data_IF_750408323157
#
_entry.id   IF_750408323157
#
_cell.length_a   1.000
_cell.length_b   1.000
_cell.length_c   1.000
_cell.angle_alpha   90.00
_cell.angle_beta   90.00
_cell.angle_gamma   90.00
#
_symmetry.space_group_name_H-M   'P 1'
#
loop_
_entity.id
_entity.type
_entity.pdbx_description
1 polymer ?
#
# COMPACT_ATOMS: atom_id res chain seq x y z
N UNK A 1 29.07 -2.36 10.14
CA UNK A 1 29.29 -4.03 10.22
C UNK A 1 29.58 -3.43 8.76
N UNK A 2 30.76 -4.12 8.35
CA UNK A 2 30.93 -4.05 6.80
C UNK A 2 30.26 -5.58 6.77
N UNK A 3 29.35 -6.33 5.82
CA UNK A 3 28.88 -6.74 5.15
C UNK A 3 29.53 -7.53 4.16
N UNK A 4 29.62 -9.11 4.54
CA UNK A 4 30.34 -10.05 3.61
C UNK A 4 29.85 -10.14 2.44
N UNK A 5 31.06 -9.77 1.16
CA UNK A 5 31.10 -10.13 0.09
C UNK A 5 30.74 -10.73 -0.66
N UNK A 6 29.31 -11.10 -1.26
CA UNK A 6 28.80 -12.33 -2.29
C UNK A 6 29.62 -12.21 -3.42
N UNK A 7 30.17 -13.53 -3.76
CA UNK A 7 30.26 -14.11 -5.12
C UNK A 7 29.73 -15.47 -5.42
N UNK A 8 28.83 -15.00 -6.25
CA UNK A 8 27.88 -15.79 -6.73
C UNK A 8 28.65 -17.29 -7.30
N UNK A 9 28.59 -18.24 -6.46
CA UNK A 9 29.13 -19.64 -6.85
C UNK A 9 28.73 -19.81 -8.46
N UNK A 10 29.44 -19.77 -9.51
CA UNK A 10 29.42 -20.32 -11.06
C UNK A 10 28.61 -21.34 -11.08
N UNK A 11 28.84 -22.55 -9.89
CA UNK A 11 27.23 -23.37 -10.30
C UNK A 11 25.80 -23.12 -9.92
N UNK A 12 25.35 -22.29 -9.30
CA UNK A 12 24.08 -21.58 -9.53
C UNK A 12 23.83 -21.27 -10.83
N UNK A 13 24.72 -20.97 -11.72
CA UNK A 13 24.32 -20.90 -13.26
C UNK A 13 24.07 -21.88 -13.96
N UNK A 14 24.34 -23.13 -13.50
CA UNK A 14 23.77 -24.13 -14.52
C UNK A 14 22.60 -24.90 -12.72
N UNK A 15 22.06 -24.62 -12.30
CA UNK A 15 21.55 -25.01 -11.19
C UNK A 15 19.79 -24.89 -12.20
N UNK A 16 19.13 -25.73 -12.41
CA UNK A 16 17.75 -26.08 -12.92
C UNK A 16 16.83 -25.76 -11.86
N UNK A 17 17.03 -26.57 -10.68
CA UNK A 17 16.17 -26.51 -9.65
C UNK A 17 15.98 -25.80 -8.71
N UNK A 18 16.72 -24.48 -8.50
CA UNK A 18 16.66 -23.36 -7.63
C UNK A 18 15.73 -22.62 -7.93
N UNK A 19 14.74 -22.41 -7.02
CA UNK A 19 13.61 -22.21 -7.40
C UNK A 19 13.12 -20.82 -6.91
N UNK A 20 13.82 -20.51 -5.51
CA UNK A 20 14.02 -19.40 -4.13
C UNK A 20 15.07 -19.70 -3.66
N UNK A 21 15.49 -18.28 -3.79
CA UNK A 21 16.68 -17.51 -3.34
C UNK A 21 17.12 -16.60 -2.35
N UNK A 22 17.55 -16.43 -1.03
CA UNK A 22 17.45 -15.36 0.21
C UNK A 22 18.49 -14.99 0.56
N UNK A 23 18.89 -13.71 0.47
CA UNK A 23 20.17 -12.86 0.51
C UNK A 23 20.22 -12.16 1.63
N UNK A 24 20.86 -12.43 2.59
CA UNK A 24 21.10 -11.70 4.17
C UNK A 24 22.06 -10.71 4.18
N UNK A 25 21.86 -9.73 4.41
CA UNK A 25 23.36 -8.55 5.22
C UNK A 25 24.51 -8.81 4.25
N UNK A 26 24.45 -8.68 2.96
CA UNK A 26 25.35 -9.04 1.71
C UNK A 26 25.60 -7.86 1.07
N UNK A 27 26.76 -7.80 0.73
CA UNK A 27 27.43 -7.23 -0.41
C UNK A 27 27.65 -7.39 -1.83
N UNK A 28 26.74 -6.79 -2.14
CA UNK A 28 26.60 -7.24 -3.63
C UNK A 28 27.95 -6.70 -5.00
N UNK A 29 28.64 -7.69 -5.42
CA UNK A 29 29.82 -6.89 -6.73
C UNK A 29 29.02 -7.45 -7.79
N UNK A 30 29.84 -6.97 -8.55
CA UNK A 30 29.63 -7.27 -9.98
C UNK A 30 29.05 -8.05 -10.50
N UNK A 31 27.94 -8.68 -11.19
CA UNK A 31 27.45 -9.43 -11.34
C UNK A 31 28.28 -10.32 -13.12
N UNK A 32 28.47 -11.58 -13.01
CA UNK A 32 29.44 -11.85 -14.50
C UNK A 32 28.21 -11.95 -15.45
N UNK A 33 28.69 -11.07 -16.45
CA UNK A 33 27.76 -10.95 -17.63
C UNK A 33 26.76 -12.26 -18.03
N UNK A 34 27.79 -13.57 -17.81
CA UNK A 34 27.16 -15.12 -18.34
C UNK A 34 26.53 -15.17 -17.40
N UNK A 35 26.27 -14.90 -15.91
CA UNK A 35 25.59 -15.88 -15.24
C UNK A 35 24.17 -15.42 -15.13
N UNK A 36 23.52 -16.72 -15.15
CA UNK A 36 22.25 -16.45 -15.37
C UNK A 36 21.17 -17.66 -14.22
N UNK A 37 19.84 -17.16 -13.77
CA UNK A 37 19.42 -18.38 -12.30
C UNK A 37 18.25 -18.34 -13.15
N UNK A 38 18.35 -19.18 -14.17
CA UNK A 38 17.46 -19.23 -15.05
C UNK A 38 15.98 -20.49 -14.71
N UNK A 39 15.93 -20.43 -13.49
CA UNK A 39 14.92 -20.98 -12.85
C UNK A 39 14.22 -20.98 -11.68
N UNK A 40 14.97 -19.39 -11.14
CA UNK A 40 14.78 -18.76 -10.16
C UNK A 40 13.78 -18.27 -10.22
N UNK A 41 12.15 -18.23 -9.21
CA UNK A 41 10.97 -17.62 -9.22
C UNK A 41 10.82 -16.16 -8.27
N UNK A 42 11.42 -16.98 -7.31
CA UNK A 42 11.68 -16.28 -5.69
C UNK A 42 13.14 -16.20 -5.63
N UNK A 43 13.35 -14.44 -5.32
CA UNK A 43 14.51 -13.86 -4.81
C UNK A 43 14.34 -12.52 -3.69
N UNK A 44 14.82 -12.82 -2.04
CA UNK A 44 14.62 -11.70 -1.43
C UNK A 44 15.87 -11.32 -1.20
N UNK A 45 15.78 -10.33 -1.05
CA UNK A 45 17.14 -9.48 -0.89
C UNK A 45 17.06 -8.58 0.55
N UNK A 46 17.30 -8.94 1.40
CA UNK A 46 17.28 -8.21 2.76
C UNK A 46 18.58 -7.57 3.53
N UNK A 47 18.56 -6.42 3.92
CA UNK A 47 19.74 -5.66 3.93
C UNK A 47 20.85 -5.63 3.14
N UNK A 48 20.49 -5.83 1.73
CA UNK A 48 21.38 -5.54 0.89
C UNK A 48 22.41 -3.99 0.66
N UNK A 49 23.64 -3.93 0.53
CA UNK A 49 24.37 -3.01 0.13
C UNK A 49 24.82 -3.06 -1.06
N UNK A 50 25.07 -1.84 -2.30
CA UNK A 50 25.61 -2.07 -3.22
C UNK A 50 26.40 -0.95 -3.06
N UNK A 51 27.65 -1.33 -3.58
CA UNK A 51 28.79 -0.35 -3.61
C UNK A 51 28.48 0.37 -5.19
N UNK A 52 27.90 -0.42 -5.55
CA UNK A 52 27.05 1.06 -7.02
C UNK A 52 25.76 0.78 -7.54
N UNK A 53 25.64 1.89 -8.11
CA UNK A 53 23.96 1.77 -8.82
C UNK A 53 23.11 1.20 -9.59
N UNK A 54 24.42 0.51 -10.42
CA UNK A 54 23.85 -0.37 -11.56
C UNK A 54 23.53 -2.00 -10.47
N UNK A 55 24.33 -2.10 -9.33
CA UNK A 55 24.21 -3.47 -8.92
C UNK A 55 23.08 -4.34 -8.77
N UNK A 56 22.44 -3.86 -8.26
CA UNK A 56 20.28 -4.58 -7.86
C UNK A 56 19.84 -4.65 -9.25
N UNK A 57 20.10 -4.21 -9.96
CA UNK A 57 19.13 -4.21 -11.79
C UNK A 57 19.75 -5.04 -12.22
N UNK A 58 21.54 -5.14 -12.06
CA UNK A 58 22.22 -5.94 -12.75
C UNK A 58 21.96 -7.54 -12.06
N UNK A 59 21.97 -7.98 -10.98
CA UNK A 59 21.20 -8.97 -10.27
C UNK A 59 20.12 -9.66 -11.00
N UNK A 60 19.40 -8.33 -10.47
CA UNK A 60 17.89 -8.82 -10.79
C UNK A 60 17.68 -9.23 -12.72
N UNK A 61 18.50 -8.61 -13.49
CA UNK A 61 18.80 -9.00 -15.08
C UNK A 61 18.95 -10.64 -15.17
N UNK A 62 19.80 -10.92 -14.24
CA UNK A 62 20.36 -12.54 -14.24
C UNK A 62 19.11 -13.61 -14.11
N UNK A 63 18.14 -12.90 -13.61
CA UNK A 63 16.71 -13.32 -13.34
C UNK A 63 15.36 -13.75 -14.43
N UNK A 64 15.36 -14.49 -15.16
CA UNK A 64 14.42 -13.85 -16.23
C UNK A 64 13.35 -14.07 -15.89
N UNK A 65 13.00 -15.12 -15.23
CA UNK A 65 11.32 -16.19 -14.88
C UNK A 65 11.28 -15.72 -13.30
N UNK A 66 11.56 -14.80 -12.96
CA UNK A 66 11.55 -14.04 -11.77
C UNK A 66 10.11 -13.71 -11.94
N UNK A 67 9.04 -14.42 -10.44
CA UNK A 67 7.89 -13.93 -10.28
C UNK A 67 7.57 -12.74 -9.06
N UNK A 68 8.58 -13.26 -7.86
CA UNK A 68 8.90 -12.73 -6.45
C UNK A 68 9.59 -12.13 -6.04
N UNK A 69 9.96 -11.21 -6.22
CA UNK A 69 10.45 -10.09 -5.57
C UNK A 69 10.76 -9.58 -4.25
N UNK A 70 11.25 -9.60 -3.22
CA UNK A 70 11.37 -8.90 -1.67
C UNK A 70 12.53 -7.95 -2.01
N UNK A 71 12.80 -6.49 -1.31
CA UNK A 71 13.63 -6.00 -1.08
C UNK A 71 13.45 -5.39 0.14
N UNK A 72 13.77 -5.93 1.25
CA UNK A 72 13.47 -5.24 2.46
C UNK A 72 15.37 -4.45 3.10
N UNK A 73 15.33 -3.60 3.48
CA UNK A 73 16.45 -2.51 4.01
C UNK A 73 16.17 -2.46 5.82
N UNK A 74 17.08 -2.24 6.12
CA UNK A 74 17.39 -2.12 7.48
C UNK A 74 17.08 -0.34 7.64
N UNK A 75 17.00 0.31 8.71
CA UNK A 75 16.34 1.30 8.97
C UNK A 75 17.77 2.46 9.11
N UNK A 76 19.01 1.36 9.39
CA UNK A 76 20.37 1.90 9.32
C UNK A 76 20.98 1.92 8.33
N UNK A 77 20.25 1.37 7.01
CA UNK A 77 21.44 1.19 5.64
C UNK A 77 21.08 2.55 5.10
N UNK A 78 21.57 3.48 5.03
CA UNK A 78 21.86 4.62 4.07
C UNK A 78 21.14 4.79 2.61
N UNK A 79 21.06 3.22 2.02
CA UNK A 79 20.46 2.81 0.84
C UNK A 79 19.50 3.34 0.22
N UNK A 80 19.88 4.25 -0.49
CA UNK A 80 18.69 4.88 -1.71
C UNK A 80 18.16 4.23 -2.67
N UNK A 81 17.06 3.50 -2.62
CA UNK A 81 16.86 2.77 -4.42
C UNK A 81 16.37 4.12 -5.14
N UNK A 82 17.74 3.94 -6.27
CA UNK A 82 17.71 4.96 -7.36
C UNK A 82 17.09 4.78 -9.04
N UNK A 83 16.69 5.54 -9.36
CA UNK A 83 16.20 5.60 -10.72
C UNK A 83 16.97 4.16 -11.76
N UNK A 84 16.34 2.87 -12.23
CA UNK A 84 16.71 1.95 -12.76
C UNK A 84 16.66 2.43 -14.56
N UNK A 85 17.83 1.70 -15.21
CA UNK A 85 18.14 1.67 -15.99
C UNK A 85 17.02 2.08 -17.06
N UNK A 86 17.26 2.50 -18.68
CA UNK A 86 16.23 2.22 -19.54
C UNK A 86 16.06 0.91 -19.88
N UNK A 87 16.81 0.24 -20.14
CA UNK A 87 16.97 -1.00 -20.11
C UNK A 87 16.15 -2.34 -19.73
N UNK A 88 16.08 -1.49 -17.82
CA UNK A 88 15.56 -2.62 -17.12
C UNK A 88 14.26 -3.10 -16.78
N UNK A 89 14.24 -4.67 -17.19
CA UNK A 89 12.57 -4.96 -17.36
C UNK A 89 12.77 -6.22 -16.51
N UNK A 90 11.37 -6.71 -15.44
CA UNK A 90 11.12 -7.93 -14.80
C UNK A 90 9.94 -8.48 -15.06
N UNK A 91 10.06 -8.94 -16.68
CA UNK A 91 8.42 -8.89 -17.16
C UNK A 91 7.77 -10.51 -17.12
N UNK A 92 8.40 -11.58 -16.19
CA UNK A 92 7.60 -12.10 -15.43
C UNK A 92 7.18 -11.84 -13.87
N UNK A 93 7.41 -10.88 -13.10
CA UNK A 93 7.16 -10.03 -12.13
C UNK A 93 5.52 -10.34 -11.68
N UNK A 94 5.22 -11.03 -11.14
CA UNK A 94 3.70 -11.16 -10.51
C UNK A 94 3.82 -10.37 -8.90
N UNK A 95 4.89 -10.38 -8.13
CA UNK A 95 4.04 -9.42 -6.70
C UNK A 95 6.33 -8.69 -6.72
N UNK A 96 5.61 -7.74 -6.20
CA UNK A 96 7.41 -6.93 -5.93
C UNK A 96 6.47 -6.36 -4.25
N UNK A 97 7.70 -6.58 -3.37
CA UNK A 97 7.43 -5.94 -2.10
C UNK A 97 8.48 -5.17 -1.55
N UNK A 98 8.65 -3.97 -1.41
CA UNK A 98 9.82 -2.97 -1.41
C UNK A 98 9.43 -2.56 0.21
N UNK A 99 10.20 -3.10 1.39
CA UNK A 99 9.88 -2.61 2.67
C UNK A 99 10.89 -2.11 3.01
N UNK A 100 10.76 -1.05 3.76
CA UNK A 100 11.76 0.23 4.40
C UNK A 100 12.37 0.37 3.54
N UNK A 101 11.80 0.88 2.56
CA UNK A 101 13.04 1.57 1.14
C UNK A 101 12.98 3.09 1.34
N UNK A 102 14.16 3.56 1.69
CA UNK A 102 14.10 5.40 0.98
C UNK A 102 14.33 5.43 -0.49
N UNK A 103 13.97 5.99 -0.85
CA UNK A 103 13.91 6.71 -2.81
C UNK A 103 14.34 7.22 -2.87
N UNK A 104 15.59 7.80 -4.37
CA UNK A 104 15.60 8.87 -4.45
C UNK A 104 15.47 9.74 -4.86
N UNK A 105 14.03 10.07 -5.39
CA UNK A 105 13.32 10.76 -6.18
C UNK A 105 11.76 10.32 -6.30
N UNK A 106 11.09 11.15 -7.46
CA UNK A 106 9.34 10.55 -7.35
C UNK A 106 9.37 9.91 -8.46
N UNK A 107 10.63 9.68 -9.19
CA UNK A 107 10.55 8.80 -10.55
C UNK A 107 11.27 7.66 -10.38
N UNK A 108 11.34 7.26 -9.49
CA UNK A 108 12.66 5.83 -9.33
C UNK A 108 11.51 4.72 -8.61
N UNK A 109 10.29 4.75 -8.38
CA UNK A 109 9.45 3.75 -8.22
C UNK A 109 8.89 3.72 -9.51
N UNK A 110 8.39 4.95 -10.17
CA UNK A 110 7.67 5.04 -11.69
C UNK A 110 8.37 4.06 -12.48
N UNK A 111 9.75 4.56 -12.52
CA UNK A 111 10.68 3.87 -13.47
C UNK A 111 10.48 2.45 -13.22
N UNK A 112 10.76 1.73 -12.12
CA UNK A 112 11.16 0.71 -11.97
C UNK A 112 9.78 -0.54 -12.18
N UNK A 113 8.52 0.27 -12.05
CA UNK A 113 7.19 -0.48 -12.35
C UNK A 113 6.73 -0.38 -13.63
N UNK A 114 7.70 0.32 -14.72
CA UNK A 114 7.30 0.61 -15.99
C UNK A 114 7.72 -1.36 -16.75
N UNK A 115 8.91 -1.58 -16.18
CA UNK A 115 10.01 -2.57 -16.45
C UNK A 115 8.91 -4.23 -16.40
N UNK A 116 8.00 -3.74 -15.16
CA UNK A 116 7.06 -5.23 -15.21
C UNK A 116 4.94 -5.25 -15.29
N UNK A 117 5.66 -5.58 -16.39
CA UNK A 117 4.45 -5.97 -17.47
C UNK A 117 3.22 -6.98 -17.14
N UNK A 118 3.56 -7.80 -15.94
CA UNK A 118 2.46 -8.80 -15.63
C UNK A 118 2.36 -8.69 -13.96
N UNK A 119 2.41 -7.66 -12.94
CA UNK A 119 2.54 -7.38 -11.77
C UNK A 119 1.54 -7.06 -11.17
N UNK A 120 0.77 -8.18 -10.50
CA UNK A 120 -0.66 -8.33 -10.30
C UNK A 120 -0.53 -7.48 -8.29
N UNK A 121 0.65 -7.82 -7.54
CA UNK A 121 0.76 -7.35 -6.22
C UNK A 121 1.72 -6.59 -5.99
N UNK A 122 1.63 -5.29 -5.73
CA UNK A 122 3.21 -4.49 -5.14
C UNK A 122 2.63 -4.28 -3.36
N UNK A 123 3.52 -4.16 -2.74
CA UNK A 123 3.99 -3.78 -1.50
C UNK A 123 4.91 -2.71 -1.47
N UNK A 124 4.85 -1.75 -0.98
CA UNK A 124 5.46 -0.55 -0.65
C UNK A 124 5.21 -0.10 0.80
N UNK A 125 6.54 -0.22 1.63
CA UNK A 125 6.42 0.50 2.85
C UNK A 125 7.78 1.40 3.00
N UNK A 126 8.06 2.49 3.00
CA UNK A 126 8.53 3.80 3.16
C UNK A 126 9.25 3.56 4.41
N UNK A 127 10.37 4.24 4.22
CA UNK A 127 11.02 4.23 5.43
C UNK A 127 10.77 5.93 5.89
N UNK A 128 11.14 6.15 7.15
CA UNK A 128 10.92 7.96 7.27
C UNK A 128 11.80 8.97 6.50
N UNK A 129 11.66 9.51 5.96
CA UNK A 129 12.81 10.86 5.93
C UNK A 129 13.32 10.85 4.48
N UNK A 130 12.85 10.25 3.69
CA UNK A 130 13.01 10.40 2.05
C UNK A 130 12.79 11.43 1.21
N UNK A 131 13.07 12.18 0.45
CA UNK A 131 12.83 13.14 -0.40
C UNK A 131 11.69 13.03 -1.59
N UNK A 132 10.50 12.24 -1.47
CA UNK A 132 9.54 11.56 -2.13
C UNK A 132 8.53 12.19 -1.53
N UNK A 133 7.87 13.26 -2.85
CA UNK A 133 6.58 13.86 -2.62
C UNK A 133 5.15 13.51 -3.03
N UNK A 134 5.51 12.76 -4.39
CA UNK A 134 4.34 12.34 -5.24
C UNK A 134 4.59 10.78 -5.36
N UNK A 135 4.17 9.89 -5.20
CA UNK A 135 4.28 8.59 -5.27
C UNK A 135 3.56 8.44 -6.55
N UNK A 136 3.97 7.74 -7.85
CA UNK A 136 2.74 7.89 -9.18
C UNK A 136 2.91 6.14 -9.17
N UNK A 137 2.07 5.59 -8.94
CA UNK A 137 1.69 4.08 -9.46
C UNK A 137 0.98 3.90 -10.70
N UNK A 138 1.61 3.66 -11.57
CA UNK A 138 0.69 3.46 -13.21
C UNK A 138 1.25 2.54 -13.54
N UNK A 139 0.23 1.07 -13.57
CA UNK A 139 0.57 0.03 -13.22
C UNK A 139 -0.49 -0.75 -14.19
N UNK A 140 -1.09 -0.91 -15.29
CA UNK A 140 -1.92 -1.69 -16.01
C UNK A 140 -2.55 -3.62 -15.35
N UNK A 141 -1.81 -3.78 -15.03
CA UNK A 141 -2.15 -5.49 -14.33
C UNK A 141 -1.79 -5.58 -12.69
N UNK A 142 -1.93 -4.22 -12.14
CA UNK A 142 -1.98 -4.40 -10.76
C UNK A 142 -3.73 -4.53 -9.95
N UNK A 143 -3.66 -5.49 -9.62
CA UNK A 143 -5.05 -5.77 -8.58
C UNK A 143 -4.57 -5.57 -6.82
N UNK A 144 -4.06 -5.41 -6.48
CA UNK A 144 -3.28 -5.72 -5.14
C UNK A 144 -2.74 -4.55 -4.96
N UNK A 145 -2.45 -3.40 -3.87
CA UNK A 145 -1.77 -2.43 -3.38
C UNK A 145 -1.57 -2.63 -1.52
N UNK A 146 -0.73 -2.56 -1.64
CA UNK A 146 -0.55 -1.96 -0.04
C UNK A 146 0.93 -1.24 0.46
N UNK A 147 0.04 -0.59 1.27
CA UNK A 147 1.34 0.76 0.85
C UNK A 147 1.06 1.17 2.73
N UNK A 148 2.67 1.55 3.03
CA UNK A 148 2.83 1.41 4.58
C UNK A 148 3.83 3.10 4.67
N UNK A 149 3.35 4.06 4.76
CA UNK A 149 3.74 5.40 4.33
C UNK A 149 3.79 5.99 5.68
N UNK A 150 4.75 6.47 6.67
CA UNK A 150 4.72 6.97 7.61
C UNK A 150 5.40 8.56 7.94
N UNK A 151 4.71 9.37 8.73
CA UNK A 151 5.50 10.36 9.38
C UNK A 151 6.50 10.34 9.97
N UNK A 152 7.66 10.82 10.06
CA UNK A 152 8.81 11.32 10.26
C UNK A 152 8.36 12.07 11.64
N UNK A 153 9.52 12.03 12.49
CA UNK A 153 9.26 12.97 13.52
C UNK A 153 9.49 14.45 13.42
N UNK A 154 10.13 15.01 12.34
CA UNK A 154 10.19 16.45 11.75
C UNK A 154 9.48 16.71 10.65
N UNK A 155 8.55 16.09 10.00
CA UNK A 155 8.16 16.50 8.69
C UNK A 155 6.63 17.28 8.43
N UNK A 156 7.14 18.66 8.89
CA UNK A 156 6.18 19.32 8.88
C UNK A 156 6.76 19.90 6.78
N UNK A 157 6.07 19.81 5.81
CA UNK A 157 5.63 19.95 4.42
C UNK A 157 4.22 20.47 4.27
N UNK A 158 4.58 21.86 3.96
CA UNK A 158 3.25 22.61 3.55
C UNK A 158 3.07 22.13 1.73
N UNK A 159 4.28 21.93 1.18
CA UNK A 159 3.04 20.95 -0.10
C UNK A 159 2.80 19.84 -0.36
N UNK A 160 1.93 19.52 -1.19
CA UNK A 160 1.33 18.45 -1.52
C UNK A 160 2.35 17.09 -1.60
N UNK A 161 1.77 15.78 -0.97
CA UNK A 161 2.56 14.99 -0.74
C UNK A 161 1.37 13.63 -0.48
N UNK A 162 1.80 13.05 -1.96
CA UNK A 162 0.59 12.09 -1.37
C UNK A 162 0.78 10.69 -2.89
N UNK A 163 -0.41 10.20 -3.34
CA UNK A 163 -0.34 9.01 -4.43
C UNK A 163 -1.49 9.49 -5.45
N UNK A 164 -0.72 9.04 -6.41
CA UNK A 164 -1.37 9.41 -8.10
C UNK A 164 -1.40 7.47 -7.97
N UNK A 165 -2.77 7.25 -8.17
CA UNK A 165 -2.65 5.88 -8.51
C UNK A 165 -3.52 5.60 -9.98
N UNK A 166 -2.97 4.90 -11.12
CA UNK A 166 -3.65 4.89 -12.23
C UNK A 166 -3.35 2.80 -12.49
N UNK A 167 -3.95 1.98 -11.71
CA UNK A 167 -4.42 0.44 -11.58
C UNK A 167 -5.59 -0.02 -11.69
N UNK A 168 -6.27 -0.98 -12.14
CA UNK A 168 -7.61 -1.68 -11.80
C UNK A 168 -7.47 -2.34 -10.60
N UNK A 169 -7.14 -1.35 -9.49
CA UNK A 169 -6.90 -2.32 -7.96
C UNK A 169 -8.63 -2.61 -7.40
N UNK A 170 -8.46 -4.29 -7.17
CA UNK A 170 -9.09 -5.16 -6.18
C UNK A 170 -9.42 -4.79 -4.71
N UNK A 171 -7.97 -4.71 -4.16
CA UNK A 171 -7.21 -4.40 -3.17
C UNK A 171 -6.73 -3.56 -2.95
N UNK A 172 -6.68 -2.38 -1.64
CA UNK A 172 -6.29 -1.52 -1.23
C UNK A 172 -5.99 -1.89 0.29
N UNK A 173 -4.60 -1.58 0.64
CA UNK A 173 -4.48 -1.56 1.65
C UNK A 173 -3.15 -0.40 2.12
N UNK A 174 -4.02 1.00 2.94
CA UNK A 174 -3.47 2.08 2.82
C UNK A 174 -3.02 2.63 4.27
N UNK A 175 -1.79 2.51 4.43
CA UNK A 175 -1.56 2.72 6.17
C UNK A 175 -0.38 3.65 5.93
N UNK A 176 -1.26 5.00 5.84
CA UNK A 176 -0.75 6.09 5.13
C UNK A 176 -0.74 6.94 6.42
N UNK A 177 0.02 7.79 7.44
CA UNK A 177 -0.38 8.89 8.30
C UNK A 177 0.84 10.00 7.98
N UNK A 178 1.50 9.76 6.77
CA UNK A 178 2.01 11.77 6.31
C UNK A 178 0.70 12.29 5.01
N UNK A 179 0.38 11.59 4.11
CA UNK A 179 0.03 12.12 2.67
C UNK A 179 -1.08 13.25 2.92
N UNK A 180 -1.04 14.15 2.40
CA UNK A 180 -2.32 15.11 2.40
C UNK A 180 -3.43 14.78 1.24
N UNK A 181 -2.72 13.73 0.32
CA UNK A 181 -3.70 13.51 -0.62
C UNK A 181 -3.61 11.84 -1.15
N UNK A 182 -4.47 11.50 -1.81
CA UNK A 182 -4.93 10.38 -2.62
C UNK A 182 -5.55 10.59 -3.82
N UNK A 183 -5.23 10.01 -5.02
CA UNK A 183 -5.64 10.43 -6.08
C UNK A 183 -5.86 9.16 -6.82
N UNK A 184 -6.99 8.99 -7.56
CA UNK A 184 -7.38 7.44 -8.69
C UNK A 184 -7.74 8.47 -9.63
N UNK A 185 -6.71 8.27 -10.87
CA UNK A 185 -6.76 8.39 -12.33
C UNK A 185 -7.50 7.34 -13.01
N UNK A 186 -8.27 8.37 -13.65
CA UNK A 186 -8.96 7.11 -14.77
C UNK A 186 -8.71 6.84 -16.04
N UNK A 187 -8.16 5.38 -16.51
CA UNK A 187 -7.60 4.71 -17.24
C UNK A 187 -8.27 5.86 -18.73
N UNK A 188 -7.18 6.14 -19.67
CA UNK A 188 -8.17 6.76 -20.78
C UNK A 188 -8.36 5.37 -21.48
N UNK A 189 -9.49 5.73 -22.37
CA UNK A 189 -10.04 4.43 -23.37
C UNK A 189 -8.96 4.20 -23.71
N UNK A 190 -8.25 2.85 -23.89
CA UNK A 190 -8.41 2.18 -24.87
C UNK A 190 -9.14 2.29 -26.44
N UNK A 191 -8.17 1.83 -27.76
CA UNK A 191 -9.16 2.70 -28.85
C UNK A 191 -10.26 1.62 -29.30
N UNK A 192 -10.61 0.78 -28.09
CA UNK A 192 -11.70 -0.19 -28.23
C UNK A 192 -12.88 0.70 -27.18
N UNK A 193 -14.20 1.10 -28.02
CA UNK A 193 -15.07 1.13 -26.81
C UNK A 193 -15.89 0.49 -26.03
N UNK A 194 -15.51 -0.21 -24.93
CA UNK A 194 -16.15 -0.64 -23.70
C UNK A 194 -15.94 0.08 -22.38
N UNK A 195 -16.78 0.94 -21.74
CA UNK A 195 -16.54 1.00 -20.32
C UNK A 195 -15.87 2.11 -19.90
N UNK A 196 -16.06 3.05 -18.83
CA UNK A 196 -15.06 3.73 -18.19
C UNK A 196 -14.94 2.88 -17.31
N UNK A 197 -13.55 2.06 -17.26
CA UNK A 197 -13.10 1.00 -15.98
C UNK A 197 -13.22 2.11 -15.15
N UNK A 198 -14.10 2.21 -13.70
CA UNK A 198 -13.61 3.21 -12.53
C UNK A 198 -12.97 2.05 -11.55
N UNK A 199 -12.31 2.41 -10.84
CA UNK A 199 -11.40 1.65 -9.34
C UNK A 199 -12.25 0.25 -8.92
N UNK A 200 -12.17 -0.79 -9.36
CA UNK A 200 -12.85 -1.89 -9.06
C UNK A 200 -12.27 -2.16 -7.79
N UNK A 201 -12.48 -1.61 -6.46
CA UNK A 201 -11.95 -1.83 -5.14
C UNK A 201 -12.70 -2.27 -4.51
N UNK A 202 -12.66 -3.70 -4.58
CA UNK A 202 -13.81 -4.04 -3.13
C UNK A 202 -13.35 -4.18 -2.19
N UNK A 203 -12.23 -4.05 -1.79
CA UNK A 203 -11.51 -4.35 -0.55
C UNK A 203 -10.72 -3.30 0.28
N UNK A 204 -11.04 -2.47 1.07
CA UNK A 204 -10.40 -1.22 1.18
C UNK A 204 -9.65 -1.91 2.99
N UNK A 205 -8.57 -1.84 3.29
CA UNK A 205 -8.45 -1.03 4.60
C UNK A 205 -7.65 0.07 4.84
N UNK A 206 -7.93 0.47 5.39
CA UNK A 206 -7.27 2.36 5.97
C UNK A 206 -6.85 2.70 7.09
N UNK A 207 -5.81 3.30 7.85
CA UNK A 207 -5.45 3.45 9.23
C UNK A 207 -6.05 4.88 9.60
N UNK A 208 -6.50 4.81 10.49
CA UNK A 208 -6.92 6.22 10.82
C UNK A 208 -6.10 6.61 11.59
N UNK A 209 -4.47 6.45 11.69
CA UNK A 209 -4.45 7.26 12.61
C UNK A 209 -3.21 8.45 12.18
N UNK A 210 -3.86 9.30 11.49
CA UNK A 210 -3.41 10.34 10.66
C UNK A 210 -4.54 11.67 11.06
N UNK A 211 -4.06 12.39 10.96
CA UNK A 211 -4.89 13.82 11.15
C UNK A 211 -5.85 14.41 9.94
N UNK A 212 -5.63 13.41 9.02
CA UNK A 212 -6.25 13.79 7.40
C UNK A 212 -7.10 12.40 7.50
N UNK A 213 -7.04 11.19 8.04
CA UNK A 213 -7.83 9.80 7.82
C UNK A 213 -9.28 9.99 7.28
N UNK A 214 -9.83 10.44 7.90
CA UNK A 214 -11.86 10.75 7.42
C UNK A 214 -11.80 11.52 6.40
N UNK A 215 -11.34 12.33 5.63
CA UNK A 215 -11.00 13.12 4.64
C UNK A 215 -10.48 12.59 3.47
N UNK A 216 -9.73 11.75 3.53
CA UNK A 216 -8.98 10.47 2.63
C UNK A 216 -9.90 9.35 2.78
N UNK A 217 -10.74 9.31 3.38
CA UNK A 217 -11.69 8.01 3.06
C UNK A 217 -12.90 8.80 2.57
N UNK A 218 -12.98 9.79 2.77
CA UNK A 218 -14.42 10.75 1.87
C UNK A 218 -14.14 10.51 0.52
N UNK A 219 -13.09 10.74 -0.11
CA UNK A 219 -12.53 10.58 -1.06
C UNK A 219 -12.40 9.10 -2.11
N UNK A 220 -11.69 7.97 -0.94
CA UNK A 220 -11.93 6.93 -1.71
C UNK A 220 -12.39 6.69 -1.83
N UNK A 221 -13.80 6.53 -0.92
CA UNK A 221 -15.18 5.78 -0.99
C UNK A 221 -16.02 6.61 -2.34
N UNK A 222 -15.75 8.09 -2.99
CA UNK A 222 -16.28 8.73 -4.20
C UNK A 222 -15.65 7.72 -5.45
N UNK A 223 -14.71 7.36 -5.27
CA UNK A 223 -13.60 7.14 -6.15
C UNK A 223 -13.50 5.36 -6.11
N UNK A 224 -14.59 4.62 -5.10
CA UNK A 224 -14.46 3.42 -5.29
C UNK A 224 -15.93 2.75 -5.24
N UNK A 225 -17.01 3.37 -6.40
CA UNK A 225 -18.09 2.54 -6.02
C UNK A 225 -18.43 1.10 -6.17
N UNK A 226 -17.75 0.22 -6.43
CA UNK A 226 -17.86 -1.16 -5.95
C UNK A 226 -17.38 -1.86 -4.66
N UNK A 227 -16.90 -0.84 -3.65
CA UNK A 227 -16.55 -1.50 -2.43
C UNK A 227 -17.39 -2.09 -1.63
N UNK A 228 -16.99 -3.50 -1.14
CA UNK A 228 -17.57 -4.19 -0.69
C UNK A 228 -17.53 -4.54 0.92
N UNK A 229 -16.52 -4.22 1.06
CA UNK A 229 -15.60 -4.38 2.20
C UNK A 229 -14.45 -3.15 2.89
N UNK A 230 -14.84 -2.36 3.95
CA UNK A 230 -14.23 -1.09 4.53
C UNK A 230 -13.65 -2.05 5.70
N UNK A 231 -12.67 -1.54 5.88
CA UNK A 231 -11.38 -2.04 7.40
C UNK A 231 -10.83 -0.94 7.82
N UNK A 232 -11.18 -0.37 8.42
CA UNK A 232 -10.66 0.72 9.50
C UNK A 232 -9.97 0.57 10.69
N UNK A 233 -8.78 0.57 10.34
CA UNK A 233 -7.75 0.40 11.99
C UNK A 233 -6.60 1.59 12.54
N UNK A 234 -6.73 1.75 13.71
CA UNK A 234 -5.90 2.59 14.36
C UNK A 234 -4.73 0.87 14.75
N UNK A 235 -2.98 1.88 14.04
CA UNK A 235 -2.17 0.55 14.89
C UNK A 235 -1.23 1.66 15.54
N UNK A 236 -1.02 2.45 16.02
CA UNK A 236 0.03 3.22 16.23
C UNK A 236 -0.06 4.01 17.66
N UNK A 237 1.30 3.37 18.54
CA UNK A 237 1.48 3.86 19.98
C UNK A 237 1.44 5.30 20.21
N UNK A 238 2.17 5.97 19.11
CA UNK A 238 2.26 7.48 18.81
C UNK A 238 0.94 8.35 18.45
N UNK A 239 0.96 9.21 19.34
CA UNK A 239 -0.10 10.54 18.82
C UNK A 239 1.07 11.28 18.26
N UNK A 240 0.44 11.78 16.98
CA UNK A 240 1.00 12.35 16.24
C UNK A 240 0.16 13.73 16.70
N UNK A 241 0.87 14.73 16.96
CA UNK A 241 0.42 16.23 17.61
C UNK A 241 -0.47 16.88 16.35
N UNK A 242 -0.76 16.08 15.26
CA UNK A 242 -1.21 16.77 13.93
C UNK A 242 -2.50 17.16 14.58
N UNK A 243 -2.61 18.55 14.03
CA UNK A 243 -4.10 19.44 14.42
C UNK A 243 -5.41 18.41 13.68
N UNK A 244 -6.20 18.17 14.36
CA UNK A 244 -7.08 17.09 13.55
C UNK A 244 -7.91 17.91 12.56
N UNK A 245 -8.39 17.05 11.22
CA UNK A 245 -8.54 17.93 10.23
C UNK A 245 -10.29 17.54 10.36
N UNK A 246 -10.99 18.09 10.66
CA UNK A 246 -12.55 17.81 10.63
C UNK A 246 -12.92 17.43 9.40
N UNK A 247 -13.97 16.06 10.05
CA UNK A 247 -14.20 15.58 8.78
C UNK A 247 -15.67 16.46 7.55
N UNK A 248 -14.91 16.17 6.51
CA UNK A 248 -15.97 16.63 5.49
C UNK A 248 -16.75 15.45 5.04
N UNK A 249 -18.16 15.52 5.52
CA UNK A 249 -19.28 15.03 5.52
C UNK A 249 -19.18 14.78 3.30
N UNK A 250 -18.75 13.83 2.57
CA UNK A 250 -19.47 13.60 1.24
C UNK A 250 -21.12 14.12 0.91
N UNK A 251 -20.48 15.35 0.13
CA UNK A 251 -22.01 16.08 -0.15
C UNK A 251 -23.15 14.91 -1.13
N UNK A 252 -22.31 14.19 -1.88
CA UNK A 252 -22.78 12.99 -2.86
C UNK A 252 -22.99 11.71 -2.14
N UNK A 253 -23.91 10.96 -1.76
CA UNK A 253 -24.13 9.63 -1.32
C UNK A 253 -22.85 8.75 -1.68
N UNK A 254 -21.82 8.28 -1.44
CA UNK A 254 -21.13 7.62 -2.39
C UNK A 254 -21.58 6.43 -3.00
N UNK A 255 -21.50 5.87 -4.18
CA UNK A 255 -22.35 4.68 -4.64
C UNK A 255 -22.54 3.38 -3.62
N UNK A 256 -20.87 3.11 -3.79
CA UNK A 256 -20.56 1.76 -2.89
C UNK A 256 -21.32 1.57 -1.72
N UNK A 257 -21.78 2.83 -0.86
CA UNK A 257 -22.43 2.73 0.28
C UNK A 257 -23.93 2.41 0.09
N UNK A 258 -24.65 2.93 -0.69
CA UNK A 258 -25.71 2.57 -1.04
C UNK A 258 -26.68 1.23 -2.04
N UNK A 259 -25.01 0.70 -2.62
CA UNK A 259 -25.42 -0.40 -2.99
C UNK A 259 -24.21 -1.73 -3.45
N UNK A 260 -23.12 -1.86 -2.94
CA UNK A 260 -21.99 -2.58 -3.10
C UNK A 260 -21.53 -2.53 -0.88
N UNK A 261 -21.43 -2.10 0.06
CA UNK A 261 -20.51 -2.07 0.92
C UNK A 261 -21.27 -3.09 1.77
N UNK A 262 -21.30 -4.40 2.05
CA UNK A 262 -21.80 -5.69 2.58
C UNK A 262 -21.37 -5.58 4.34
N UNK A 263 -19.42 -4.94 4.46
CA UNK A 263 -18.70 -5.34 5.43
C UNK A 263 -18.41 -4.08 6.06
N UNK A 264 -18.20 -3.95 7.37
CA UNK A 264 -17.56 -2.56 8.04
C UNK A 264 -16.93 -3.31 9.17
N UNK A 265 -15.67 -3.05 9.58
CA UNK A 265 -14.63 -3.83 10.10
C UNK A 265 -13.66 -2.77 11.10
N UNK A 266 -14.50 -2.22 11.90
CA UNK A 266 -13.40 -1.13 12.64
C UNK A 266 -12.76 -1.33 14.06
N UNK A 267 -11.73 -1.19 13.59
CA UNK A 267 -10.83 -1.96 14.84
C UNK A 267 -9.93 -0.69 15.17
N UNK A 268 -9.83 -1.16 16.70
CA UNK A 268 -9.55 0.26 17.61
C UNK A 268 -10.44 1.19 17.82
N UNK A 269 -11.66 1.06 17.93
CA UNK A 269 -12.61 2.27 17.47
C UNK A 269 -12.33 3.05 19.27
N UNK A 270 -11.83 4.06 19.45
CA UNK A 270 -11.90 4.85 20.68
C UNK A 270 -13.43 6.13 20.74
N UNK A 271 -14.14 5.66 19.95
CA UNK A 271 -15.31 6.36 20.23
C UNK A 271 -15.18 8.11 19.79
N UNK A 272 -14.13 8.41 19.56
CA UNK A 272 -13.97 9.83 19.31
C UNK A 272 -15.18 10.70 18.79
N UNK A 273 -15.08 12.14 18.54
CA UNK A 273 -16.33 12.92 17.77
C UNK A 273 -16.24 12.34 16.05
N UNK A 274 -15.36 12.40 15.78
CA UNK A 274 -15.29 12.38 14.41
C UNK A 274 -15.34 10.86 13.76
N UNK A 275 -14.66 9.82 14.92
CA UNK A 275 -14.95 8.11 14.53
C UNK A 275 -16.50 8.47 15.00
N UNK A 276 -17.32 9.29 16.11
CA UNK A 276 -19.15 8.75 15.83
C UNK A 276 -19.42 8.93 14.58
N UNK A 277 -19.37 10.40 14.17
CA UNK A 277 -19.99 11.11 12.79
C UNK A 277 -19.74 10.19 11.28
N UNK A 278 -18.26 9.56 11.20
CA UNK A 278 -18.00 8.71 10.09
C UNK A 278 -19.14 7.38 10.59
N UNK A 279 -18.98 6.15 11.87
CA UNK A 279 -19.52 5.90 11.65
C UNK A 279 -20.68 5.44 11.53
N UNK A 280 -21.85 7.02 12.29
CA UNK A 280 -23.28 7.11 12.35
C UNK A 280 -23.26 7.50 10.47
N UNK A 281 -22.40 7.91 9.84
CA UNK A 281 -22.52 8.16 8.48
C UNK A 281 -22.99 6.95 7.36
N UNK A 282 -21.66 6.10 8.17
CA UNK A 282 -21.44 4.81 7.16
C UNK A 282 -22.87 3.93 7.74
N UNK A 283 -23.11 3.87 8.75
CA UNK A 283 -24.50 2.97 9.06
C UNK A 283 -25.88 3.74 8.98
N UNK A 284 -25.70 5.03 8.41
CA UNK A 284 -26.77 5.63 7.94
C UNK A 284 -27.45 5.74 6.52
N UNK A 285 -26.16 5.32 5.80
CA UNK A 285 -25.98 5.66 4.48
C UNK A 285 -26.00 4.01 3.62
N UNK A 286 -25.55 3.14 4.19
CA UNK A 286 -25.18 1.54 4.07
C UNK A 286 -25.95 0.75 4.27
N UNK A 287 -26.80 0.46 2.08
CA UNK A 287 -28.35 -0.28 2.71
C UNK A 287 -27.61 -1.49 2.62
N UNK A 288 -26.53 -2.50 1.89
CA UNK A 288 -26.51 -3.76 1.84
C UNK A 288 -26.10 -4.11 2.99
N UNK A 289 -25.54 -3.57 3.81
CA UNK A 289 -24.67 -3.54 5.08
C UNK A 289 -24.88 -4.93 5.72
N UNK A 290 -24.42 -6.12 5.71
CA UNK A 290 -24.49 -7.34 6.10
C UNK A 290 -23.93 -7.37 8.01
N UNK A 291 -22.79 -6.89 8.18
CA UNK A 291 -21.98 -6.80 8.95
C UNK A 291 -20.93 -5.48 9.55
N UNK A 292 -21.40 -5.22 10.48
CA UNK A 292 -20.58 -3.88 10.87
C UNK A 292 -20.12 -4.46 12.51
N UNK A 293 -18.18 -4.63 12.48
CA UNK A 293 -17.89 -5.02 13.65
C UNK A 293 -16.74 -3.91 14.66
N UNK A 294 -17.38 -3.77 15.59
CA UNK A 294 -16.34 -2.42 15.95
C UNK A 294 -15.42 -3.49 17.01
N UNK A 295 -14.08 -2.85 17.46
CA UNK A 295 -13.68 -3.56 18.53
C UNK A 295 -12.45 -2.42 19.11
N UNK A 296 -12.08 -2.34 20.17
CA UNK A 296 -11.59 -1.24 21.20
C UNK A 296 -10.40 -2.24 22.04
N UNK A 297 -9.60 -1.25 22.58
CA UNK A 297 -8.49 -2.01 22.89
C UNK A 297 -8.80 -1.26 25.14
N UNK A 298 -10.05 -0.59 24.98
CA UNK A 298 -10.17 0.42 26.16
C UNK A 298 -11.13 -0.18 26.92
N UNK A 299 -11.50 -1.69 27.69
CA UNK A 299 -12.35 -1.70 28.29
C UNK A 299 -13.09 -1.23 29.00
N UNK A 300 -12.19 -0.22 30.16
CA UNK A 300 -13.02 1.06 30.53
C UNK A 300 -14.03 1.94 29.51
N UNK A 301 -13.96 1.74 28.23
CA UNK A 301 -14.92 2.92 27.64
C UNK A 301 -15.78 2.02 26.98
N UNK A 302 -15.43 0.58 26.66
CA UNK A 302 -16.67 -0.59 25.85
C UNK A 302 -18.21 -0.38 26.26
N UNK A 303 -18.48 -0.19 27.49
CA UNK A 303 -20.06 -0.05 27.68
C UNK A 303 -20.71 1.14 27.07
N UNK A 304 -19.56 2.07 27.50
CA UNK A 304 -20.09 3.57 26.72
C UNK A 304 -20.15 3.68 25.38
N UNK A 305 -19.27 3.09 24.38
CA UNK A 305 -19.28 3.22 23.14
C UNK A 305 -19.90 2.28 22.41
N UNK A 306 -20.26 1.56 22.81
CA UNK A 306 -21.48 -0.07 22.92
C UNK A 306 -22.50 0.58 22.62
N UNK A 307 -23.54 1.13 23.60
CA UNK A 307 -23.90 2.07 24.24
C UNK A 307 -24.27 3.45 22.62
N UNK A 308 -23.46 3.82 22.72
CA UNK A 308 -23.69 4.94 21.89
C UNK A 308 -23.79 4.76 20.46
N UNK A 309 -23.22 3.42 20.14
CA UNK A 309 -23.43 3.15 18.75
C UNK A 309 -24.44 2.29 18.47
N UNK A 310 -24.95 1.45 19.39
CA UNK A 310 -26.49 1.22 19.40
C UNK A 310 -27.66 2.02 19.11
N UNK A 311 -27.34 3.34 19.27
CA UNK A 311 -28.06 4.53 19.14
C UNK A 311 -28.11 5.28 17.79
N UNK A 312 -27.20 4.86 17.28
CA UNK A 312 -27.38 5.47 16.11
C UNK A 312 -28.31 4.48 14.66
N UNK A 313 -28.78 5.59 13.86
CA UNK A 313 -29.51 5.27 12.69
C UNK A 313 -29.06 4.20 12.15
N UNK A 314 -29.35 3.16 11.54
CA UNK A 314 -29.18 2.00 10.67
C UNK A 314 -30.55 1.92 9.64
N UNK A 315 -29.75 2.32 8.11
CA UNK A 315 -30.43 1.98 6.90
C UNK A 315 -30.74 0.76 6.76
N UNK A 316 -29.82 0.16 6.75
CA UNK A 316 -29.79 -1.96 6.87
C UNK A 316 -30.50 -2.41 7.99
N UNK A 317 -31.40 -2.90 7.45
CA UNK A 317 -32.18 -3.89 8.02
C UNK A 317 -31.40 -4.81 8.51
N UNK A 318 -30.82 -5.51 7.65
CA UNK A 318 -30.31 -7.06 8.12
C UNK A 318 -28.69 -7.10 8.74
N UNK A 319 -28.46 -5.90 9.07
CA UNK A 319 -27.15 -5.11 9.65
C UNK A 319 -26.87 -5.73 10.73
N UNK A 320 -25.95 -7.10 11.22
CA UNK A 320 -25.48 -7.63 12.62
C UNK A 320 -24.47 -6.46 12.97
N UNK A 321 -25.04 -5.89 14.01
CA UNK A 321 -23.77 -4.25 14.53
C UNK A 321 -23.09 -5.29 15.51
N UNK A 322 -22.04 -5.89 15.63
CA UNK A 322 -20.89 -6.61 16.84
C UNK A 322 -19.85 -5.76 17.67
N UNK A 323 -19.83 -6.01 18.56
CA UNK A 323 -18.65 -4.84 18.95
C UNK A 323 -18.01 -5.98 19.99
N UNK A 324 -16.20 -5.96 20.36
CA UNK A 324 -15.40 -6.85 20.65
C UNK A 324 -14.68 -6.30 21.56
#
# INVERSE_FOLDING_TARGET
>A
MSGKTLKLPSCLSTCVTLKSLILHAININVVPPRFHLLSLKSLHLLSVNSSGDETIPSLLQVCPVLEYLVVNQTKDDDVMFKVVPPWFCLPSLKSLHLLSIKFSGDEALAKLLEGCEVLDNLVVKRTQDDNVMIFNINVPSLKSLSVENFKGKRAYVEENHGFVINAPLEKLNFKDTFSNFLKFEHMPKTPYPSGTISPCIDHLELCTCSGGWANLLASILNDAPRLRSLKLKSQHRARYNDPMNLWNEPTVNPECLSTHLEILEWRQYEGTEQERNVAAYVLANATCLKMATFSTRCRNKYHRMLKKLKKLKRVSEICQLVFE
#
